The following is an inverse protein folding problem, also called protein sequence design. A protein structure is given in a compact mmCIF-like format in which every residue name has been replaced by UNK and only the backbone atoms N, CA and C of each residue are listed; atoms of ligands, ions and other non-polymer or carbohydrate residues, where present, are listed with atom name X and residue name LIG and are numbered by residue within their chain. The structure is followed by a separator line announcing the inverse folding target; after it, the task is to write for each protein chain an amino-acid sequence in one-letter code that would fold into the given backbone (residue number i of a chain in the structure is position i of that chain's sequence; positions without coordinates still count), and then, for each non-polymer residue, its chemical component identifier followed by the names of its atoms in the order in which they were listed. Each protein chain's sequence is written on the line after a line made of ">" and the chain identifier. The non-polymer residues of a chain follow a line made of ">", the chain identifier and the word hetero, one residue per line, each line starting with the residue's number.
data_IF_915657735814
#
_entry.id   IF_915657735814
#
_cell.length_a   1.000
_cell.length_b   1.000
_cell.length_c   1.000
_cell.angle_alpha   90.00
_cell.angle_beta   90.00
_cell.angle_gamma   90.00
#
_symmetry.space_group_name_H-M   'P 1'
#
loop_
_entity.id
_entity.type
_entity.pdbx_description
1 polymer ?
#
# COMPACT_ATOMS: atom_id res chain seq x y z
N UNK A 1 19.22 -0.53 4.06
CA UNK A 1 18.74 0.30 3.39
C UNK A 1 18.75 0.40 1.66
N UNK A 2 20.25 -0.29 1.19
CA UNK A 2 19.87 -0.63 -0.57
C UNK A 2 19.35 -1.86 -0.64
N UNK A 3 19.01 -3.21 0.09
CA UNK A 3 18.55 -4.39 -0.35
C UNK A 3 16.98 -4.46 -0.57
N UNK A 4 16.54 -3.70 0.47
CA UNK A 4 15.06 -3.55 0.46
C UNK A 4 14.13 -3.49 -0.58
N UNK A 5 14.73 -1.99 -1.32
CA UNK A 5 14.14 -1.67 -2.68
C UNK A 5 14.40 -2.23 -3.98
N UNK A 6 16.01 -3.27 -3.99
CA UNK A 6 16.17 -3.89 -4.76
C UNK A 6 15.22 -5.39 -5.20
N UNK A 7 14.28 -5.80 -3.78
CA UNK A 7 13.41 -6.69 -3.91
C UNK A 7 12.12 -6.03 -4.92
N UNK A 8 11.59 -5.25 -5.50
CA UNK A 8 10.79 -4.51 -5.77
C UNK A 8 11.26 -4.30 -7.05
N UNK A 9 10.54 -4.13 -8.05
CA UNK A 9 10.81 -3.52 -9.24
C UNK A 9 10.49 -2.16 -9.71
N UNK A 10 10.78 -1.21 -10.37
CA UNK A 10 10.87 0.30 -10.74
C UNK A 10 9.46 0.69 -10.92
N UNK A 11 8.66 -0.20 -11.40
CA UNK A 11 7.04 0.56 -11.71
C UNK A 11 6.20 -0.41 -10.67
N UNK A 12 6.64 -1.33 -9.75
CA UNK A 12 6.01 -1.48 -8.03
C UNK A 12 6.46 -0.18 -7.26
N UNK A 13 7.42 0.36 -7.54
CA UNK A 13 7.77 1.44 -6.37
C UNK A 13 7.34 2.82 -6.28
N UNK A 14 6.44 3.45 -5.88
CA UNK A 14 5.86 4.86 -5.73
C UNK A 14 6.55 5.57 -5.00
N UNK A 15 6.02 6.64 -5.30
CA UNK A 15 6.47 8.01 -3.64
C UNK A 15 5.55 8.78 -3.19
N UNK A 16 5.29 8.08 -2.35
CA UNK A 16 3.75 8.58 -1.31
C UNK A 16 4.79 9.98 -0.92
N UNK A 17 3.36 10.90 -1.42
CA UNK A 17 3.75 12.17 -0.35
C UNK A 17 2.56 12.68 0.33
N UNK A 18 3.08 13.10 1.69
CA UNK A 18 2.37 13.34 2.69
C UNK A 18 1.68 14.96 2.29
N UNK A 19 1.05 15.89 2.91
CA UNK A 19 -0.03 17.05 2.98
C UNK A 19 1.31 17.62 4.14
N UNK A 20 1.99 17.24 4.83
CA UNK A 20 3.41 17.83 6.14
C UNK A 20 4.18 18.43 5.05
N UNK A 21 4.25 17.69 3.27
CA UNK A 21 5.72 17.92 3.16
C UNK A 21 6.67 16.75 3.28
N UNK A 22 6.10 15.68 3.77
CA UNK A 22 7.13 14.41 3.85
C UNK A 22 7.08 13.69 2.39
N UNK A 23 8.22 13.13 2.18
CA UNK A 23 7.74 12.16 1.05
C UNK A 23 8.94 10.67 0.90
N UNK A 24 8.53 9.81 0.77
CA UNK A 24 9.36 8.05 0.83
C UNK A 24 8.61 7.63 -0.16
N UNK A 25 9.95 6.65 -0.85
CA UNK A 25 9.53 5.73 -1.07
C UNK A 25 8.86 4.46 -0.90
N UNK A 26 7.76 3.68 -1.44
CA UNK A 26 7.51 2.51 -0.60
C UNK A 26 7.18 1.78 -2.15
N UNK A 27 7.35 0.13 -1.25
CA UNK A 27 6.85 -0.77 -2.38
C UNK A 27 5.35 -0.79 -2.40
N UNK A 28 4.93 -0.86 -3.77
CA UNK A 28 3.31 -1.73 -3.87
C UNK A 28 3.67 -3.17 -3.41
N UNK A 29 2.77 -3.79 -2.39
CA UNK A 29 2.95 -5.20 -2.36
C UNK A 29 1.83 -5.93 -3.23
N UNK A 30 0.62 -5.15 -3.57
CA UNK A 30 -0.55 -5.71 -3.67
C UNK A 30 -1.79 -4.39 -3.80
N UNK A 31 -2.71 -4.73 -4.54
CA UNK A 31 -3.69 -4.18 -4.56
C UNK A 31 -5.02 -4.95 -4.78
N UNK A 32 -6.18 -4.69 -4.18
CA UNK A 32 -7.25 -5.83 -3.76
C UNK A 32 -8.80 -4.80 -3.56
N UNK A 33 -9.66 -5.11 -3.81
CA UNK A 33 -11.07 -4.84 -3.73
C UNK A 33 -11.72 -5.64 -2.61
N UNK A 34 -11.98 -4.50 -1.87
CA UNK A 34 -13.11 -4.99 -0.47
C UNK A 34 -13.95 -4.20 -0.68
N UNK A 35 -15.50 -4.87 -0.32
CA UNK A 35 -16.71 -4.08 -0.11
C UNK A 35 -17.25 -2.87 -1.56
N UNK A 36 -16.62 -3.29 -2.36
CA UNK A 36 -16.56 -2.57 -3.89
C UNK A 36 -15.88 -1.15 -3.70
N UNK A 37 -14.84 -1.15 -2.60
CA UNK A 37 -13.62 -0.02 -2.18
C UNK A 37 -12.29 -0.81 -2.59
N UNK A 38 -11.24 0.00 -3.64
CA UNK A 38 -10.22 -0.76 -3.86
C UNK A 38 -9.01 -0.27 -2.74
N UNK A 39 -8.49 -1.26 -2.12
CA UNK A 39 -7.29 -0.99 -0.84
C UNK A 39 -5.73 -1.43 -1.49
N UNK A 40 -4.91 -0.63 -1.40
CA UNK A 40 -3.21 -0.55 -1.53
C UNK A 40 -2.69 -0.72 -0.39
N UNK A 41 -1.71 -1.58 -0.82
CA UNK A 41 -0.98 -2.66 0.66
C UNK A 41 0.48 -1.83 0.00
N UNK A 42 1.25 -1.00 0.81
CA UNK A 42 2.33 -0.64 0.83
C UNK A 42 3.58 -0.90 1.84
N UNK A 43 4.72 -1.09 1.09
CA UNK A 43 6.16 -1.39 1.87
C UNK A 43 6.57 -0.29 2.40
N UNK A 44 7.10 0.03 3.17
CA UNK A 44 7.93 1.04 3.60
C UNK A 44 9.35 0.75 3.07
N UNK A 45 9.92 1.23 2.03
CA UNK A 45 11.55 0.70 2.05
C UNK A 45 12.22 1.84 2.99
N UNK A 46 11.74 2.49 3.44
CA UNK A 46 12.31 3.04 4.81
C UNK A 46 13.03 2.16 6.20
N UNK A 47 13.68 2.63 7.05
CA UNK A 47 14.20 1.90 8.25
C UNK A 47 13.10 1.12 9.04
N UNK A 48 11.99 1.84 9.06
CA UNK A 48 11.05 1.41 9.78
C UNK A 48 10.52 -0.36 9.72
N UNK A 49 10.53 -0.54 7.97
CA UNK A 49 10.22 -2.05 7.88
C UNK A 49 8.28 -2.12 7.93
N UNK A 50 7.51 -0.95 8.37
CA UNK A 50 6.61 -1.03 8.14
C UNK A 50 5.38 -1.04 7.05
N UNK A 51 4.44 -1.43 6.85
CA UNK A 51 3.35 -2.02 6.38
C UNK A 51 2.19 -0.94 6.20
N UNK A 52 1.77 -0.36 5.34
CA UNK A 52 0.44 0.37 4.83
C UNK A 52 -0.24 0.34 4.05
N UNK A 53 -1.48 0.26 4.76
CA UNK A 53 -2.68 0.27 4.10
C UNK A 53 -3.83 1.46 4.13
N UNK A 54 -4.01 1.53 2.57
CA UNK A 54 -4.65 3.23 1.97
C UNK A 54 -5.76 2.26 0.75
N UNK A 55 -6.80 2.74 1.20
CA UNK A 55 -8.25 2.90 -0.11
C UNK A 55 -7.65 3.61 -1.14
N UNK A 56 -7.43 2.49 -2.39
CA UNK A 56 -7.08 3.23 -3.42
C UNK A 56 -8.23 3.47 -3.98
N UNK A 57 -8.11 5.06 -4.66
CA UNK A 57 -8.93 5.59 -5.06
C UNK A 57 -8.68 6.21 -6.39
N UNK A 58 -8.75 5.44 -7.99
CA UNK A 58 -8.24 5.86 -9.22
C UNK A 58 -9.37 6.91 -9.47
N UNK A 59 -8.50 8.04 -9.81
CA UNK A 59 -9.17 9.25 -10.60
C UNK A 59 -8.62 9.35 -12.28
N UNK A 60 -9.13 10.61 -12.80
CA UNK A 60 -9.30 10.44 -14.08
C UNK A 60 -7.59 10.86 -14.54
N UNK A 61 -6.39 11.02 -13.99
CA UNK A 61 -4.84 11.18 -13.82
C UNK A 61 -4.26 11.04 -13.07
N UNK A 62 -4.48 10.65 -12.09
CA UNK A 62 -3.57 10.57 -10.67
C UNK A 62 -4.60 9.27 -9.47
N UNK A 63 -4.07 8.98 -8.53
CA UNK A 63 -5.11 8.37 -7.59
C UNK A 63 -4.93 8.61 -6.32
N UNK A 64 -5.67 8.57 -5.47
CA UNK A 64 -6.07 9.48 -4.00
C UNK A 64 -5.91 8.17 -2.98
N UNK A 65 -5.25 8.29 -1.99
CA UNK A 65 -4.95 7.13 -0.99
C UNK A 65 -5.47 7.78 0.03
N UNK A 66 -6.74 7.04 0.58
CA UNK A 66 -7.28 7.49 1.62
C UNK A 66 -7.19 6.57 2.78
N UNK A 67 -7.56 7.26 4.30
CA UNK A 67 -7.09 6.32 5.13
C UNK A 67 -8.21 5.51 5.73
N UNK A 68 -7.94 4.49 5.98
CA UNK A 68 -8.69 3.15 6.50
C UNK A 68 -9.34 3.70 8.05
N UNK A 69 -10.54 3.48 8.36
CA UNK A 69 -11.20 3.31 9.77
C UNK A 69 -10.77 2.38 10.33
N UNK A 70 -10.26 2.62 11.51
CA UNK A 70 -9.95 1.45 12.53
C UNK A 70 -10.83 0.52 12.69
N UNK A 71 -12.14 0.55 12.64
CA UNK A 71 -13.25 -0.51 12.25
C UNK A 71 -12.64 -1.38 10.97
N UNK A 72 -12.68 -0.67 10.10
CA UNK A 72 -12.40 -1.60 8.77
C UNK A 72 -11.19 -2.43 8.82
N UNK A 73 -10.29 -1.22 9.02
CA UNK A 73 -8.92 -1.52 9.24
C UNK A 73 -8.42 -3.50 9.09
N UNK A 74 -8.84 -3.65 10.57
CA UNK A 74 -8.90 -5.07 10.93
C UNK A 74 -9.21 -6.40 9.95
N UNK A 75 -10.34 -5.67 9.04
CA UNK A 75 -11.12 -6.58 7.98
C UNK A 75 -10.41 -6.04 6.60
N UNK A 76 -10.04 -5.22 6.20
CA UNK A 76 -8.79 -5.19 5.04
C UNK A 76 -8.00 -5.50 5.11
N UNK A 77 -6.94 -5.39 6.50
CA UNK A 77 -5.74 -6.18 6.60
C UNK A 77 -6.01 -7.86 6.42
N UNK A 78 -7.26 -7.99 7.32
CA UNK A 78 -7.24 -9.92 7.45
C UNK A 78 -7.59 -10.42 5.50
N UNK A 79 -8.48 -9.66 5.46
CA UNK A 79 -8.91 -9.91 3.44
C UNK A 79 -7.09 -9.74 2.97
N UNK A 80 -6.15 -8.84 3.07
CA UNK A 80 -4.91 -8.62 2.49
C UNK A 80 -3.86 -10.05 2.62
N UNK A 81 -3.95 -10.49 3.90
CA UNK A 81 -3.20 -11.43 4.40
C UNK A 81 -3.78 -12.89 4.21
N UNK A 82 -4.86 -13.27 3.51
CA UNK A 82 -5.55 -14.31 2.97
C UNK A 82 -5.31 -14.40 1.62
N UNK A 83 -5.53 -13.25 1.18
CA UNK A 83 -5.03 -12.96 -0.42
C UNK A 83 -3.43 -13.28 -0.57
N UNK A 84 -2.65 -13.05 0.69
CA UNK A 84 -1.16 -12.87 0.31
C UNK A 84 -0.84 -14.57 0.94
N UNK A 85 -1.59 -15.42 2.10
CA UNK A 85 -1.25 -16.86 2.57
C UNK A 85 -1.67 -17.63 1.54
N UNK A 86 -2.91 -17.21 0.09
CA UNK A 86 -2.72 -18.33 -0.42
C UNK A 86 -1.53 -18.73 -1.48
N UNK A 87 -1.42 -19.47 -1.93
CA UNK A 87 0.20 -20.24 -2.53
C UNK A 87 -0.70 -20.43 -3.87
N UNK A 88 -0.18 -19.36 -4.82
CA UNK A 88 -0.17 -19.23 -6.35
C UNK A 88 0.43 -20.61 -6.80
#
# INVERSE_FOLDING_TARGET
>A
MEEKRALYAEDEIITLEFDDGASFECGIIGTFELDEKEYIALDALDDTNDVYLYGYVPTDDDFELLDIPEEDFDRVAAEFDRLMDEPV
#
